data_IF_094278279624
#
_entry.id   IF_094278279624
#
_cell.length_a   1.000
_cell.length_b   1.000
_cell.length_c   1.000
_cell.angle_alpha   90.00
_cell.angle_beta   90.00
_cell.angle_gamma   90.00
#
_symmetry.space_group_name_H-M   'P 1'
#
loop_
_entity.id
_entity.type
_entity.pdbx_description
1 polymer ?
#
# COMPACT_ATOMS: atom_id res chain seq x y z
N UNK A 1 29.62 39.79 -13.60
CA UNK A 1 28.48 39.08 -12.51
C UNK A 1 29.20 38.29 -11.32
N UNK A 2 29.22 38.61 -10.53
CA UNK A 2 29.74 37.38 -9.73
C UNK A 2 28.53 36.49 -9.20
N UNK A 3 28.81 35.38 -9.31
CA UNK A 3 27.66 34.16 -9.46
C UNK A 3 27.59 33.77 -8.49
N UNK A 4 26.61 33.91 -7.47
CA UNK A 4 26.47 33.48 -5.75
C UNK A 4 26.19 31.82 -5.95
N UNK A 5 27.12 31.20 -5.50
CA UNK A 5 26.71 29.93 -5.46
C UNK A 5 26.49 29.45 -4.20
N UNK A 6 25.06 29.32 -4.03
CA UNK A 6 24.64 28.91 -2.83
C UNK A 6 25.47 27.36 -2.22
N UNK A 7 25.88 27.46 -0.98
CA UNK A 7 26.60 26.05 -0.06
C UNK A 7 25.47 24.53 -0.61
N UNK A 8 26.32 23.69 -0.17
CA UNK A 8 25.83 22.51 -0.72
C UNK A 8 24.79 22.23 -0.05
N UNK A 9 25.14 22.33 1.12
CA UNK A 9 24.48 21.78 2.85
C UNK A 9 22.96 22.61 2.28
N UNK A 10 23.06 24.03 2.50
CA UNK A 10 21.96 24.36 1.58
C UNK A 10 20.71 24.04 0.48
N UNK A 11 21.70 23.61 -0.49
CA UNK A 11 20.92 23.09 -1.79
C UNK A 11 20.25 21.89 -1.17
N UNK A 12 21.10 20.88 -0.37
CA UNK A 12 20.63 19.37 0.01
C UNK A 12 19.06 19.84 0.58
N UNK A 13 19.33 20.59 1.38
CA UNK A 13 18.25 21.06 2.54
C UNK A 13 16.88 21.64 1.42
N UNK A 14 17.06 22.46 0.56
CA UNK A 14 16.01 22.71 -0.18
C UNK A 14 15.91 21.69 -1.20
N UNK A 15 16.37 20.60 -1.37
CA UNK A 15 16.24 19.51 -2.49
C UNK A 15 15.13 18.08 -1.32
N UNK A 16 15.48 18.12 0.03
CA UNK A 16 14.76 17.59 0.77
C UNK A 16 13.58 17.75 0.86
N UNK A 17 13.12 19.47 0.40
CA UNK A 17 11.37 19.59 0.42
C UNK A 17 10.91 19.41 -1.04
N UNK A 18 11.62 19.21 -2.11
CA UNK A 18 11.55 19.22 -3.26
C UNK A 18 10.15 17.78 -3.76
N UNK A 19 8.82 18.04 -4.05
CA UNK A 19 8.54 16.44 -4.61
C UNK A 19 9.68 15.48 -5.37
N UNK A 20 9.14 14.17 -5.21
CA UNK A 20 9.78 13.14 -5.57
C UNK A 20 9.63 13.14 -7.37
N UNK A 21 8.55 13.27 -7.74
CA UNK A 21 8.45 13.55 -9.11
C UNK A 21 9.04 14.38 -10.00
N UNK A 22 9.37 15.54 -9.73
CA UNK A 22 10.44 17.00 -9.50
C UNK A 22 11.93 16.09 -9.74
N UNK A 23 12.34 15.75 -8.21
CA UNK A 23 13.63 15.52 -8.05
C UNK A 23 13.79 14.62 -9.37
N UNK A 24 13.39 13.39 -9.55
CA UNK A 24 13.73 12.26 -10.62
C UNK A 24 13.87 13.55 -11.81
N UNK A 25 13.05 14.23 -12.34
CA UNK A 25 13.25 14.82 -13.43
C UNK A 25 14.41 15.62 -13.92
N UNK A 26 14.89 15.83 -12.07
CA UNK A 26 16.35 17.05 -12.21
C UNK A 26 17.11 16.23 -12.43
N UNK A 27 17.13 15.12 -11.12
CA UNK A 27 18.20 14.02 -11.41
C UNK A 27 19.29 13.96 -13.01
N UNK A 28 18.07 13.80 -13.87
CA UNK A 28 17.82 13.41 -15.40
C UNK A 28 18.91 14.33 -16.35
N UNK A 29 18.51 15.39 -15.38
CA UNK A 29 19.37 17.11 -16.02
C UNK A 29 21.30 16.90 -15.67
N UNK A 30 21.35 16.56 -14.42
CA UNK A 30 22.69 16.66 -14.05
C UNK A 30 22.70 15.39 -13.12
N UNK A 31 24.47 15.13 -13.14
CA UNK A 31 24.99 14.12 -12.73
C UNK A 31 25.03 13.89 -11.12
N UNK A 32 25.78 15.24 -10.68
CA UNK A 32 25.56 15.51 -9.52
C UNK A 32 24.41 15.31 -8.32
N UNK A 33 23.25 16.24 -9.16
CA UNK A 33 21.72 15.58 -8.47
C UNK A 33 21.49 14.15 -8.59
N UNK A 34 21.89 13.53 -9.75
CA UNK A 34 21.42 12.39 -9.75
C UNK A 34 22.14 11.08 -8.69
N UNK A 35 23.59 11.42 -8.73
CA UNK A 35 24.28 10.89 -7.28
C UNK A 35 24.00 11.21 -6.29
N UNK A 36 23.48 12.25 -5.99
CA UNK A 36 22.87 12.90 -4.68
C UNK A 36 21.74 11.92 -4.04
N UNK A 37 21.02 12.01 -4.91
CA UNK A 37 19.62 11.42 -5.29
C UNK A 37 19.58 9.21 -5.03
N UNK A 38 20.91 9.14 -5.56
CA UNK A 38 21.01 8.01 -4.93
C UNK A 38 21.37 7.07 -3.96
N UNK A 39 22.24 8.54 -3.12
CA UNK A 39 22.64 8.52 -1.77
C UNK A 39 21.32 8.32 -0.76
N UNK A 40 21.73 7.05 -0.31
CA UNK A 40 20.47 6.26 1.04
C UNK A 40 20.30 7.19 2.25
N UNK A 41 21.48 7.63 2.92
CA UNK A 41 20.87 8.83 3.30
C UNK A 41 20.03 9.80 3.37
N UNK A 42 20.19 10.40 1.78
CA UNK A 42 19.22 11.16 1.10
C UNK A 42 18.11 11.01 0.76
N UNK A 43 18.15 9.57 0.41
CA UNK A 43 16.58 9.26 -0.02
C UNK A 43 15.79 8.79 1.43
N UNK A 44 16.31 8.69 2.37
CA UNK A 44 15.77 8.56 3.21
C UNK A 44 15.31 9.03 4.63
N UNK A 45 16.22 10.53 4.58
CA UNK A 45 15.48 11.95 4.91
C UNK A 45 14.73 12.87 4.06
N UNK A 46 14.80 12.84 2.59
CA UNK A 46 13.83 13.19 1.76
C UNK A 46 12.84 12.25 1.72
N UNK A 47 12.25 10.84 1.95
CA UNK A 47 10.89 10.26 2.09
C UNK A 47 10.28 10.60 3.22
N UNK A 48 11.40 11.41 4.73
CA UNK A 48 10.69 11.74 6.07
C UNK A 48 10.17 13.51 5.95
N UNK A 49 11.05 14.18 4.67
CA UNK A 49 10.75 15.70 4.99
C UNK A 49 9.99 16.22 3.83
N UNK A 50 9.92 15.73 2.55
CA UNK A 50 9.31 16.00 1.31
C UNK A 50 7.72 15.49 1.33
N UNK A 51 7.29 17.05 0.63
CA UNK A 51 5.73 16.59 0.50
C UNK A 51 5.63 15.25 -0.11
N UNK A 52 4.25 14.45 0.59
CA UNK A 52 4.16 13.26 0.29
C UNK A 52 2.86 13.34 -1.16
N UNK A 53 3.72 13.76 -2.39
CA UNK A 53 2.45 13.32 -3.63
C UNK A 53 1.67 11.91 -3.49
N UNK A 54 0.85 11.88 -2.74
CA UNK A 54 0.18 10.65 -2.73
C UNK A 54 -0.57 10.35 -3.87
N UNK A 55 -0.96 9.48 -4.35
CA UNK A 55 -1.90 9.23 -5.61
C UNK A 55 -2.86 7.61 -5.62
N UNK A 56 -3.65 7.65 -5.86
CA UNK A 56 -4.46 6.63 -5.93
C UNK A 56 -4.48 5.74 -6.73
N UNK A 57 -3.85 4.80 -6.58
CA UNK A 57 -3.77 3.56 -7.87
C UNK A 57 -4.35 2.18 -7.45
N UNK A 58 -5.34 2.04 -8.71
CA UNK A 58 -5.71 0.73 -8.79
C UNK A 58 -5.52 -0.13 -9.14
N UNK A 59 -5.24 -1.88 -9.28
CA UNK A 59 -5.09 -2.70 -9.60
C UNK A 59 -6.35 -2.97 -10.75
N UNK A 60 -6.29 -2.66 -11.96
CA UNK A 60 -6.97 -2.90 -13.01
C UNK A 60 -6.48 -3.73 -13.81
N UNK A 61 -7.80 -4.79 -14.75
CA UNK A 61 -7.16 -5.47 -15.86
C UNK A 61 -5.71 -6.62 -15.57
N UNK A 62 -5.20 -6.51 -14.32
CA UNK A 62 -4.00 -6.74 -13.67
C UNK A 62 -3.14 -5.74 -13.90
N UNK A 63 -3.30 -4.60 -14.05
CA UNK A 63 -1.76 -3.77 -14.01
C UNK A 63 -2.27 -2.68 -13.40
N UNK A 64 -1.33 -1.74 -12.94
CA UNK A 64 -1.50 -0.66 -12.21
C UNK A 64 -2.30 0.36 -12.80
N UNK A 65 -3.07 1.11 -12.62
CA UNK A 65 -3.89 2.22 -13.35
C UNK A 65 -4.01 3.21 -12.17
N UNK A 66 -3.27 4.31 -12.12
CA UNK A 66 -3.37 5.40 -11.78
C UNK A 66 -4.30 6.39 -12.18
N UNK A 67 -4.78 7.29 -10.95
CA UNK A 67 -6.54 7.71 -10.76
C UNK A 67 -6.35 8.68 -9.89
N UNK A 68 -7.02 9.63 -10.71
CA UNK A 68 -6.54 10.99 -10.65
C UNK A 68 -8.22 11.42 -9.93
N UNK A 69 -8.52 11.88 -8.87
CA UNK A 69 -9.90 12.19 -8.31
C UNK A 69 -10.23 13.34 -7.87
N UNK A 70 -11.09 13.91 -8.41
CA UNK A 70 -11.54 15.76 -8.68
C UNK A 70 -12.53 15.63 -7.88
N UNK A 71 -12.54 16.05 -6.07
CA UNK A 71 -13.39 17.17 -5.62
C UNK A 71 -13.94 18.36 -5.66
N UNK A 72 -13.23 18.79 -6.86
CA UNK A 72 -13.56 20.61 -6.64
C UNK A 72 -15.05 20.80 -7.54
N UNK A 73 -15.80 20.07 -8.09
CA UNK A 73 -16.39 20.09 -9.18
C UNK A 73 -18.03 19.71 -8.34
N UNK A 74 -18.89 19.76 -9.06
CA UNK A 74 -20.72 19.97 -8.00
C UNK A 74 -20.78 18.06 -8.05
N UNK A 75 -20.09 17.59 -9.08
CA UNK A 75 -20.24 15.62 -9.02
C UNK A 75 -18.63 15.57 -8.87
N UNK A 76 -18.13 14.87 -7.98
CA UNK A 76 -16.95 13.98 -7.77
C UNK A 76 -17.04 13.40 -9.02
N UNK A 77 -15.32 13.17 -9.88
CA UNK A 77 -15.25 12.66 -11.27
C UNK A 77 -14.03 11.85 -10.86
N UNK A 78 -13.88 10.71 -11.84
CA UNK A 78 -12.35 9.56 -11.78
C UNK A 78 -11.62 10.14 -13.07
N UNK A 79 -10.60 10.47 -13.09
CA UNK A 79 -10.05 10.10 -14.38
C UNK A 79 -8.88 8.59 -14.01
N UNK A 80 -8.80 8.12 -15.09
CA UNK A 80 -7.93 7.05 -14.95
C UNK A 80 -6.46 7.41 -15.85
N UNK A 81 -5.66 7.30 -15.57
CA UNK A 81 -4.16 7.73 -16.69
C UNK A 81 -3.96 6.21 -17.00
N UNK A 82 -3.13 6.39 -18.06
CA UNK A 82 -2.62 5.40 -18.95
C UNK A 82 -1.73 4.29 -17.68
N UNK A 83 -1.97 2.92 -18.09
CA UNK A 83 -1.72 1.94 -16.85
C UNK A 83 -0.16 1.96 -17.00
N UNK A 84 0.35 1.64 -15.59
CA UNK A 84 1.77 1.29 -15.10
C UNK A 84 1.85 -0.32 -15.96
N UNK A 85 3.05 -0.13 -16.53
CA UNK A 85 3.08 -2.00 -17.03
C UNK A 85 4.29 -2.33 -16.40
N UNK A 86 4.24 -3.44 -15.23
CA UNK A 86 5.51 -4.15 -15.15
C UNK A 86 5.97 -5.22 -16.47
N UNK A 87 6.92 -5.02 -17.02
CA UNK A 87 7.62 -5.85 -17.62
C UNK A 87 8.97 -6.84 -17.12
N UNK A 88 9.28 -7.83 -17.56
CA UNK A 88 10.57 -8.80 -17.27
C UNK A 88 11.28 -8.59 -18.39
N UNK A 89 12.44 -7.77 -18.24
CA UNK A 89 13.73 -7.69 -18.85
C UNK A 89 14.19 -9.02 -19.51
N UNK A 90 14.39 -10.37 -18.29
CA UNK A 90 15.20 -10.91 -18.64
C UNK A 90 14.67 -12.65 -19.01
N UNK A 91 12.86 -12.41 -18.77
CA UNK A 91 12.69 -13.95 -19.08
C UNK A 91 11.24 -13.45 -19.80
N UNK A 92 10.46 -12.54 -20.27
CA UNK A 92 9.08 -12.09 -20.90
C UNK A 92 8.95 -10.51 -21.41
N UNK A 93 9.43 -10.35 -22.56
CA UNK A 93 9.36 -8.87 -22.85
C UNK A 93 8.05 -8.72 -22.98
N UNK A 94 6.97 -9.58 -22.95
CA UNK A 94 5.36 -8.96 -22.77
C UNK A 94 5.03 -8.46 -21.83
N UNK A 95 4.14 -8.32 -21.50
CA UNK A 95 3.32 -7.43 -20.34
C UNK A 95 3.09 -8.99 -19.15
N UNK A 96 3.89 -8.62 -18.14
CA UNK A 96 3.41 -9.26 -16.85
C UNK A 96 1.97 -9.16 -16.23
N UNK A 97 1.04 -9.87 -15.70
CA UNK A 97 0.00 -9.69 -14.80
C UNK A 97 0.08 -9.62 -13.44
N UNK A 98 -0.20 -8.67 -12.75
CA UNK A 98 -0.04 -8.23 -11.71
C UNK A 98 -1.35 -8.54 -10.66
N UNK A 99 -1.47 -9.70 -9.95
CA UNK A 99 -2.47 -10.14 -8.87
C UNK A 99 -2.77 -9.79 -7.53
N UNK A 100 -1.53 -9.60 -7.00
CA UNK A 100 -1.90 -8.48 -5.49
C UNK A 100 -0.88 -7.55 -5.36
N UNK A 101 -0.67 -6.41 -4.51
CA UNK A 101 -0.21 -5.16 -4.41
C UNK A 101 0.20 -5.39 -2.91
N UNK A 102 1.31 -5.35 -2.75
CA UNK A 102 1.80 -4.42 -1.16
C UNK A 102 2.33 -3.40 -1.36
N UNK A 103 2.12 -1.95 -0.86
CA UNK A 103 2.68 -0.90 -1.13
C UNK A 103 3.77 -0.71 0.61
N UNK A 104 5.10 -0.35 0.52
CA UNK A 104 5.79 0.60 1.49
C UNK A 104 6.45 1.24 1.50
N UNK A 105 6.90 2.61 1.60
CA UNK A 105 7.59 3.68 1.16
C UNK A 105 7.72 3.82 -0.52
N UNK A 106 6.91 3.59 -1.36
CA UNK A 106 6.87 3.68 -2.92
C UNK A 106 7.22 2.48 -3.34
N UNK A 107 8.03 1.60 -2.87
CA UNK A 107 7.99 0.25 -3.26
C UNK A 107 6.44 -0.35 -3.22
N UNK A 108 6.40 -0.80 -4.04
CA UNK A 108 5.33 -2.38 -4.59
C UNK A 108 5.83 -3.66 -4.53
N UNK A 109 5.11 -4.57 -3.50
CA UNK A 109 5.59 -5.80 -3.70
C UNK A 109 4.54 -6.26 -4.62
N UNK A 110 4.72 -7.16 -5.46
CA UNK A 110 3.50 -7.47 -6.05
C UNK A 110 3.92 -8.93 -6.31
N UNK A 111 2.84 -9.50 -6.53
CA UNK A 111 2.75 -11.34 -6.88
C UNK A 111 2.37 -11.42 -8.57
N UNK A 112 2.34 -12.27 -9.47
CA UNK A 112 2.13 -12.69 -10.65
C UNK A 112 0.79 -13.53 -10.71
N UNK A 113 0.48 -13.33 -12.25
CA UNK A 113 -0.38 -14.78 -12.53
C UNK A 113 0.50 -15.69 -12.79
N UNK A 114 1.67 -15.90 -13.35
CA UNK A 114 2.50 -17.12 -13.13
C UNK A 114 3.07 -17.33 -11.33
N UNK A 115 2.57 -16.94 -10.39
CA UNK A 115 2.69 -16.76 -9.07
C UNK A 115 4.71 -16.66 -8.85
N UNK A 116 4.75 -15.59 -9.35
CA UNK A 116 6.11 -15.28 -8.96
C UNK A 116 6.20 -13.25 -8.09
N UNK A 117 7.01 -13.33 -7.36
CA UNK A 117 7.38 -12.53 -6.59
C UNK A 117 7.94 -11.58 -7.20
N UNK A 118 7.23 -9.83 -6.94
CA UNK A 118 8.41 -8.76 -7.49
C UNK A 118 8.57 -7.58 -6.65
N UNK A 119 9.75 -7.36 -6.49
CA UNK A 119 10.10 -5.63 -6.12
C UNK A 119 9.66 -4.45 -6.43
N UNK A 120 9.21 -3.89 -6.98
CA UNK A 120 8.52 -2.76 -8.18
C UNK A 120 8.41 -1.45 -7.54
N UNK A 121 9.62 -0.54 -8.25
CA UNK A 121 9.59 0.67 -7.95
C UNK A 121 9.09 1.45 -9.35
N UNK A 122 7.69 2.19 -9.31
CA UNK A 122 7.28 2.49 -10.71
C UNK A 122 7.72 3.96 -10.70
N UNK A 123 8.10 4.57 -9.70
CA UNK A 123 8.53 5.48 -9.78
C UNK A 123 10.16 6.19 -10.41
N UNK A 124 10.76 4.73 -9.83
CA UNK A 124 12.52 4.87 -11.05
C UNK A 124 12.42 4.02 -11.66
N UNK A 125 10.93 3.39 -12.12
CA UNK A 125 11.72 2.15 -12.75
C UNK A 125 11.73 0.71 -12.83
N UNK A 126 12.46 0.66 -11.78
CA UNK A 126 13.43 -0.34 -10.91
C UNK A 126 12.37 -1.76 -10.78
N UNK A 127 12.85 -2.64 -10.92
CA UNK A 127 12.21 -3.97 -10.59
C UNK A 127 13.25 -5.08 -9.83
N UNK A 128 12.50 -5.36 -9.15
CA UNK A 128 13.65 -6.80 -8.47
C UNK A 128 13.07 -8.27 -8.47
N UNK A 129 12.83 -9.17 -9.32
CA UNK A 129 12.70 -10.20 -9.14
C UNK A 129 13.27 -11.82 -7.93
N UNK A 130 12.21 -11.90 -7.14
CA UNK A 130 12.86 -12.32 -5.91
C UNK A 130 12.90 -13.87 -6.16
N UNK A 131 13.64 -15.11 -6.24
CA UNK A 131 13.77 -16.19 -6.48
C UNK A 131 13.00 -16.81 -4.84
N UNK A 132 12.42 -18.05 -5.43
CA UNK A 132 11.31 -18.32 -4.03
C UNK A 132 11.70 -19.80 -4.35
N UNK A 133 11.90 -21.10 -3.89
CA UNK A 133 12.60 -22.36 -4.21
C UNK A 133 11.66 -23.42 -3.90
N UNK A 134 10.48 -22.94 -3.55
CA UNK A 134 9.21 -23.56 -3.12
C UNK A 134 7.85 -23.31 -4.21
N UNK A 135 7.45 -24.83 -4.99
CA UNK A 135 6.66 -24.40 -5.89
C UNK A 135 4.99 -24.29 -5.28
N UNK A 136 4.77 -23.29 -4.17
CA UNK A 136 3.44 -23.24 -3.93
C UNK A 136 3.62 -21.45 -2.99
N UNK A 137 3.38 -20.76 -4.14
CA UNK A 137 3.57 -19.36 -3.72
C UNK A 137 1.81 -19.19 -3.46
N UNK A 138 0.90 -20.11 -4.08
CA UNK A 138 -0.33 -20.15 -4.06
C UNK A 138 -0.72 -19.86 -2.87
N UNK A 139 -2.13 -18.62 -3.08
CA UNK A 139 -2.78 -18.69 -1.47
C UNK A 139 -1.47 -17.88 -0.05
N UNK A 140 -0.67 -17.26 -0.16
CA UNK A 140 0.92 -16.87 0.29
C UNK A 140 -0.08 -15.89 1.10
N UNK A 141 0.32 -15.09 2.04
CA UNK A 141 0.42 -13.89 2.34
C UNK A 141 1.19 -13.14 2.17
N UNK A 142 2.01 -12.01 1.10
CA UNK A 142 3.18 -11.26 1.37
C UNK A 142 2.95 -9.93 1.64
N UNK A 143 3.95 -9.12 2.85
CA UNK A 143 3.98 -8.34 3.03
C UNK A 143 5.60 -7.39 2.77
N UNK A 144 5.68 -6.08 3.07
CA UNK A 144 6.78 -5.94 2.43
C UNK A 144 7.56 -4.26 3.91
N UNK A 145 8.24 -4.54 4.26
CA UNK A 145 8.33 -3.26 5.38
C UNK A 145 9.91 -3.62 5.24
N UNK A 146 10.58 -2.54 6.78
CA UNK A 146 11.99 -2.26 6.64
C UNK A 146 12.07 -2.64 8.50
N UNK A 147 13.45 -2.31 8.22
CA UNK A 147 14.37 -2.16 9.85
C UNK A 147 15.05 -0.91 9.35
N UNK A 148 15.66 -0.19 10.11
CA UNK A 148 15.70 1.25 10.21
C UNK A 148 17.11 0.88 10.70
N UNK A 149 18.02 0.94 9.86
CA UNK A 149 19.85 1.40 9.94
C UNK A 149 20.48 2.54 10.12
N UNK A 150 21.20 3.08 11.03
CA UNK A 150 22.06 4.28 11.16
C UNK A 150 21.53 5.45 9.89
N UNK A 151 21.89 4.62 8.67
CA UNK A 151 21.46 5.83 7.78
C UNK A 151 21.45 5.13 6.71
N UNK A 152 20.48 4.45 6.58
CA UNK A 152 19.28 3.68 5.65
C UNK A 152 17.84 2.70 6.04
N UNK A 153 17.59 2.35 5.23
CA UNK A 153 16.21 1.44 5.55
C UNK A 153 16.30 0.36 5.00
N UNK A 154 16.15 -0.51 5.75
CA UNK A 154 17.10 -2.35 5.55
C UNK A 154 15.52 -2.92 4.88
N UNK A 155 14.95 -2.90 3.97
CA UNK A 155 13.54 -4.00 3.71
C UNK A 155 13.68 -4.77 3.48
N UNK A 156 12.92 -5.96 3.84
CA UNK A 156 12.79 -7.20 4.33
C UNK A 156 11.38 -7.44 3.84
N UNK A 157 10.76 -8.72 3.17
CA UNK A 157 9.88 -9.34 2.71
C UNK A 157 9.43 -10.04 3.69
N UNK A 158 7.56 -10.23 4.01
CA UNK A 158 7.57 -11.32 5.04
C UNK A 158 6.69 -11.94 4.13
N UNK A 159 6.41 -13.65 4.40
CA UNK A 159 5.70 -14.37 3.86
C UNK A 159 5.30 -15.32 4.71
N UNK A 160 3.86 -15.17 4.90
CA UNK A 160 3.37 -15.50 5.92
C UNK A 160 2.62 -16.97 4.67
N UNK A 161 2.31 -18.14 5.26
CA UNK A 161 2.01 -19.32 4.62
C UNK A 161 0.76 -19.53 5.17
N UNK A 162 -0.43 -20.13 4.31
CA UNK A 162 -1.54 -20.68 4.87
C UNK A 162 -1.05 -21.57 5.99
N UNK A 163 -0.27 -22.54 6.06
CA UNK A 163 -0.12 -23.23 7.24
C UNK A 163 0.54 -22.52 8.34
N UNK A 164 -0.26 -22.31 9.84
CA UNK A 164 -0.73 -20.95 10.31
C UNK A 164 0.79 -21.10 11.61
N UNK A 165 1.93 -22.22 11.41
CA UNK A 165 2.62 -22.26 12.02
C UNK A 165 4.10 -21.83 11.79
N UNK A 166 4.40 -21.30 10.59
CA UNK A 166 5.45 -20.92 9.92
C UNK A 166 5.44 -19.61 9.09
N UNK A 167 6.33 -18.68 9.12
CA UNK A 167 6.31 -17.71 8.48
C UNK A 167 7.72 -17.67 7.85
N UNK A 168 8.35 -16.69 6.74
CA UNK A 168 9.38 -16.70 6.53
C UNK A 168 9.59 -15.31 6.30
N UNK A 169 10.97 -14.82 6.25
CA UNK A 169 11.47 -13.64 6.05
C UNK A 169 12.69 -13.67 4.57
N UNK A 170 12.11 -12.61 4.15
CA UNK A 170 13.46 -12.97 3.07
C UNK A 170 14.23 -11.20 3.68
N UNK A 171 15.58 -11.33 3.25
CA UNK A 171 16.28 -10.75 3.56
C UNK A 171 17.00 -10.31 2.58
N UNK A 172 17.23 -8.98 1.97
CA UNK A 172 17.68 -8.29 0.60
C UNK A 172 19.15 -8.29 0.07
N UNK A 173 19.79 -8.22 1.59
CA UNK A 173 21.55 -8.28 1.60
C UNK A 173 22.12 -9.64 1.70
N UNK A 174 21.49 -10.64 1.95
CA UNK A 174 22.11 -11.90 1.45
C UNK A 174 20.97 -12.61 0.16
N UNK A 175 20.07 -12.13 -0.44
CA UNK A 175 19.20 -12.68 -1.28
C UNK A 175 18.71 -14.17 -0.95
N UNK A 176 18.21 -13.82 0.68
CA UNK A 176 17.69 -15.22 1.06
C UNK A 176 16.82 -15.52 1.76
N UNK A 177 15.90 -16.25 2.32
CA UNK A 177 14.59 -16.59 3.53
C UNK A 177 15.33 -16.87 4.34
N UNK A 178 14.95 -16.52 5.34
CA UNK A 178 15.09 -17.64 6.91
C UNK A 178 13.52 -18.05 7.12
N UNK A 179 13.73 -19.05 7.53
CA UNK A 179 11.93 -19.71 8.27
C UNK A 179 11.83 -19.79 9.76
N UNK A 180 11.03 -19.77 9.85
CA UNK A 180 10.78 -19.46 11.40
C UNK A 180 9.71 -20.43 11.86
N UNK A 181 9.89 -21.49 12.51
CA UNK A 181 9.10 -22.64 12.10
C UNK A 181 7.96 -22.68 13.77
N UNK A 182 7.94 -21.28 14.85
CA UNK A 182 6.87 -21.16 16.13
C UNK A 182 6.67 -20.07 16.56
N UNK A 183 5.60 -19.35 15.60
CA UNK A 183 4.81 -19.04 16.10
C UNK A 183 3.08 -19.12 15.94
N UNK A 184 2.84 -19.48 17.21
CA UNK A 184 1.57 -19.48 17.60
C UNK A 184 0.67 -18.17 17.62
N UNK A 185 0.03 -18.31 16.37
CA UNK A 185 -0.99 -17.80 16.04
C UNK A 185 -2.33 -18.95 16.37
N UNK A 186 -2.25 -19.04 17.04
CA UNK A 186 -3.51 -20.43 17.72
C UNK A 186 -4.56 -19.92 16.70
N UNK A 187 -5.16 -19.06 16.76
CA UNK A 187 -6.58 -17.99 16.55
C UNK A 187 -6.24 -16.90 14.77
N UNK A 188 -4.95 -16.69 14.39
CA UNK A 188 -5.06 -15.50 14.07
C UNK A 188 -4.62 -15.17 13.21
N UNK A 189 -5.13 -16.07 11.96
CA UNK A 189 -4.42 -16.06 10.80
C UNK A 189 -5.05 -14.80 9.84
N UNK A 190 -4.32 -13.95 9.45
CA UNK A 190 -4.81 -12.86 8.78
C UNK A 190 -5.55 -13.04 7.06
N UNK A 191 -6.88 -12.36 7.21
CA UNK A 191 -7.57 -13.03 5.68
C UNK A 191 -7.61 -12.19 4.88
N UNK A 192 -6.75 -10.84 4.84
CA UNK A 192 -6.52 -9.70 3.96
C UNK A 192 -5.35 -9.29 3.58
N UNK A 193 -5.05 -8.76 2.85
CA UNK A 193 -3.40 -8.17 2.39
C UNK A 193 -3.28 -7.14 3.50
N UNK A 194 -2.32 -6.97 3.94
CA UNK A 194 -1.96 -6.13 5.03
C UNK A 194 -1.88 -4.50 4.94
N UNK A 195 -1.37 -3.94 5.59
CA UNK A 195 -0.82 -2.66 5.07
C UNK A 195 0.43 -2.42 5.80
N UNK A 196 1.69 -1.60 4.81
CA UNK A 196 2.43 -0.55 6.19
C UNK A 196 2.35 0.89 6.51
N UNK A 197 3.09 1.09 7.36
CA UNK A 197 3.12 2.20 7.83
C UNK A 197 4.48 2.15 8.73
N UNK A 198 5.07 3.26 8.93
CA UNK A 198 6.43 3.42 9.70
C UNK A 198 7.17 2.27 8.99
N UNK A 199 6.94 1.22 8.25
CA UNK A 199 7.95 0.72 8.24
C UNK A 199 7.44 -0.95 9.08
N UNK A 200 6.58 -0.68 9.50
CA UNK A 200 5.62 -2.17 9.75
C UNK A 200 4.69 -2.43 9.12
N UNK A 201 4.13 -3.94 9.39
CA UNK A 201 3.21 -4.40 8.52
C UNK A 201 2.18 -4.54 9.44
N UNK A 202 0.65 -4.21 8.74
CA UNK A 202 -0.32 -4.14 10.49
C UNK A 202 -1.42 -5.18 9.71
N UNK A 203 -1.91 -6.01 9.73
CA UNK A 203 -3.28 -7.02 9.58
C UNK A 203 -4.46 -7.01 10.65
N UNK A 204 -5.29 -7.30 9.79
CA UNK A 204 -6.85 -7.71 10.41
C UNK A 204 -6.96 -9.38 10.72
N UNK A 205 -6.94 -9.64 11.32
CA UNK A 205 -7.42 -11.14 11.94
C UNK A 205 -8.76 -11.72 11.56
N UNK A 206 -9.58 -13.22 11.62
CA UNK A 206 -10.32 -13.93 11.87
C UNK A 206 -10.91 -13.19 12.44
N UNK A 207 -10.57 -13.01 13.98
CA UNK A 207 -11.30 -12.80 15.33
C UNK A 207 -11.15 -11.42 15.31
N UNK A 208 -11.09 -10.45 14.39
CA UNK A 208 -10.70 -9.17 14.31
C UNK A 208 -9.33 -8.27 15.55
N UNK A 209 -8.44 -8.94 15.64
CA UNK A 209 -7.12 -8.35 16.29
C UNK A 209 -6.27 -7.80 14.77
N UNK A 210 -6.41 -6.82 15.44
CA UNK A 210 -4.83 -5.85 14.69
C UNK A 210 -3.82 -6.91 15.30
N UNK A 211 -3.12 -7.20 14.13
CA UNK A 211 -1.96 -7.23 14.29
C UNK A 211 -0.40 -6.78 13.60
N UNK A 212 0.43 -6.66 14.38
CA UNK A 212 1.59 -5.89 13.65
C UNK A 212 2.99 -6.80 13.70
N UNK A 213 3.60 -6.93 12.40
CA UNK A 213 4.53 -7.60 12.30
C UNK A 213 6.20 -6.64 12.36
N UNK A 214 6.72 -6.88 13.32
CA UNK A 214 8.08 -5.83 13.53
C UNK A 214 9.24 -6.34 12.75
N UNK A 215 9.89 -5.78 11.37
CA UNK A 215 10.80 -6.31 10.46
C UNK A 215 12.27 -5.94 11.34
N UNK A 216 12.35 -5.17 12.46
CA UNK A 216 13.73 -5.18 12.99
C UNK A 216 13.91 -6.43 14.20
N UNK A 217 12.66 -6.96 14.89
CA UNK A 217 12.60 -8.00 16.21
C UNK A 217 12.13 -9.19 14.90
N UNK A 218 11.73 -9.29 14.01
CA UNK A 218 11.25 -10.08 13.13
C UNK A 218 10.37 -10.68 13.63
N UNK A 219 9.21 -10.31 14.42
CA UNK A 219 8.37 -11.10 15.23
C UNK A 219 6.84 -10.19 14.87
N UNK A 220 5.98 -10.95 15.71
CA UNK A 220 4.33 -10.47 15.07
C UNK A 220 4.10 -10.24 16.60
N UNK A 221 3.23 -9.07 16.66
CA UNK A 221 2.61 -8.66 18.07
C UNK A 221 0.95 -8.52 18.09
N UNK A 222 0.09 -8.43 18.66
CA UNK A 222 -0.85 -8.38 19.07
C UNK A 222 -1.14 -6.65 19.48
N UNK A 223 -2.08 -5.52 18.31
CA UNK A 223 -1.55 -4.39 19.30
C UNK A 223 -2.89 -4.49 19.73
N UNK A 224 -4.13 -4.30 19.26
CA UNK A 224 -5.51 -4.37 20.11
C UNK A 224 -6.53 -5.15 19.45
N UNK A 225 -7.66 -5.17 20.23
CA UNK A 225 -8.76 -5.68 19.71
C UNK A 225 -9.36 -4.67 18.78
N UNK A 226 -10.12 -4.52 17.91
CA UNK A 226 -10.50 -3.40 17.15
C UNK A 226 -11.52 -2.65 18.23
N UNK A 227 -12.42 -2.12 17.75
CA UNK A 227 -13.15 -1.17 18.75
C UNK A 227 -14.48 -1.68 19.21
N UNK A 228 -14.89 -2.33 18.26
CA UNK A 228 -16.46 -2.76 17.98
C UNK A 228 -16.83 -4.33 18.13
N UNK A 229 -17.90 -4.73 19.61
CA UNK A 229 -18.29 -6.01 19.23
C UNK A 229 -18.50 -6.61 17.91
N UNK A 230 -17.96 -6.56 17.03
CA UNK A 230 -17.97 -7.36 15.72
C UNK A 230 -18.79 -8.92 15.52
N UNK A 231 -20.09 -8.63 14.71
CA UNK A 231 -20.45 -10.20 14.34
C UNK A 231 -19.73 -10.97 13.69
N UNK A 232 -19.27 -12.47 13.68
CA UNK A 232 -18.35 -13.12 13.00
C UNK A 232 -18.68 -12.80 10.70
N UNK A 233 -19.89 -12.42 10.51
CA UNK A 233 -20.15 -12.04 9.36
C UNK A 233 -19.99 -10.48 9.22
N UNK A 234 -19.19 -9.84 9.97
CA UNK A 234 -18.68 -7.95 9.58
C UNK A 234 -17.39 -8.31 8.42
N UNK A 235 -17.80 -7.25 7.79
CA UNK A 235 -16.51 -6.76 7.00
C UNK A 235 -15.37 -6.17 7.55
N UNK A 236 -13.96 -6.09 7.70
CA UNK A 236 -12.96 -5.15 8.14
C UNK A 236 -12.38 -5.10 6.57
N UNK A 237 -12.08 -3.68 6.49
CA UNK A 237 -10.56 -3.54 5.24
C UNK A 237 -10.12 -2.48 6.36
N UNK A 238 -8.69 -2.68 6.32
CA UNK A 238 -7.64 -1.93 6.24
C UNK A 238 -6.76 -1.40 5.49
N UNK A 239 -6.34 -0.05 5.77
CA UNK A 239 -6.08 1.44 4.75
C UNK A 239 -4.98 1.97 5.40
N UNK A 240 -4.16 2.97 4.51
CA UNK A 240 -3.26 3.83 5.60
C UNK A 240 -3.59 5.35 4.87
N UNK A 241 -4.47 5.83 5.88
CA UNK A 241 -4.60 7.50 5.48
C UNK A 241 -3.43 8.17 5.77
N UNK A 242 -3.03 9.21 4.57
CA UNK A 242 -2.08 10.19 4.58
C UNK A 242 -0.70 9.58 4.92
N UNK A 243 -0.30 8.35 4.82
CA UNK A 243 1.30 7.68 4.99
C UNK A 243 1.52 7.75 7.02
N UNK A 244 0.50 8.31 7.43
CA UNK A 244 0.58 8.68 9.08
C UNK A 244 -0.27 7.81 10.10
N UNK A 245 -1.32 7.34 9.48
CA UNK A 245 -2.72 7.17 10.46
C UNK A 245 -3.13 5.67 9.99
N UNK A 246 -3.60 4.78 10.73
CA UNK A 246 -4.46 3.44 9.90
C UNK A 246 -6.02 3.89 9.65
N UNK A 247 -6.26 3.79 8.97
CA UNK A 247 -7.43 3.99 8.74
C UNK A 247 -8.10 2.30 8.73
N UNK A 248 -9.99 2.11 8.90
CA UNK A 248 -10.44 1.01 8.86
C UNK A 248 -11.93 1.35 8.16
N UNK A 249 -12.13 0.80 7.68
CA UNK A 249 -13.66 0.18 7.04
C UNK A 249 -14.20 -0.66 7.52
N UNK A 250 -15.53 -0.81 8.35
CA UNK A 250 -16.25 -2.15 8.84
C UNK A 250 -17.18 -1.66 8.45
N UNK A 251 -17.96 -3.15 7.75
CA UNK A 251 -19.27 -2.96 7.32
C UNK A 251 -19.58 -3.86 8.52
N UNK A 252 -21.13 -3.52 8.92
CA UNK A 252 -22.27 -4.17 9.12
C UNK A 252 -22.83 -5.14 8.09
N UNK A 253 -22.72 -6.37 8.44
CA UNK A 253 -23.52 -7.36 7.69
C UNK A 253 -25.26 -7.05 7.41
N UNK A 254 -25.49 -6.73 8.82
CA UNK A 254 -27.05 -7.01 9.03
C UNK A 254 -27.33 -5.69 8.52
N UNK A 255 -27.06 -4.22 9.03
CA UNK A 255 -27.72 -2.54 8.64
C UNK A 255 -27.11 -2.50 8.20
N UNK A 256 -26.21 -2.94 6.81
CA UNK A 256 -25.61 -2.18 5.60
C UNK A 256 -24.88 -0.86 6.15
N UNK A 257 -24.47 -0.41 7.29
CA UNK A 257 -23.72 0.22 8.12
C UNK A 257 -22.44 -0.01 7.55
N UNK A 258 -21.87 1.15 6.76
CA UNK A 258 -20.69 1.45 7.04
C UNK A 258 -19.84 2.37 7.90
N UNK A 259 -18.94 1.76 8.43
CA UNK A 259 -18.28 3.11 9.44
C UNK A 259 -16.95 3.23 9.10
N UNK A 260 -16.00 4.37 9.43
CA UNK A 260 -14.83 4.59 8.78
C UNK A 260 -14.30 4.86 10.18
N UNK A 261 -13.19 4.23 10.45
CA UNK A 261 -12.41 4.61 11.82
C UNK A 261 -11.20 5.44 11.32
N UNK A 262 -10.68 6.20 12.24
CA UNK A 262 -9.21 6.50 11.85
C UNK A 262 -8.44 6.16 13.40
N UNK A 263 -6.93 5.60 13.39
CA UNK A 263 -6.55 5.50 14.63
C UNK A 263 -5.45 7.22 14.73
N UNK A 264 -5.92 6.98 16.16
CA UNK A 264 -5.18 8.40 16.82
C UNK A 264 -3.39 8.50 16.23
N UNK A 265 -2.63 7.53 16.96
CA UNK A 265 -1.24 7.27 16.40
C UNK A 265 -1.11 5.96 16.85
N UNK A 266 0.24 6.01 16.20
CA UNK A 266 0.86 4.44 16.59
C UNK A 266 2.13 4.32 17.63
N UNK A 267 2.52 5.63 17.68
CA UNK A 267 3.42 5.66 18.59
C UNK A 267 3.18 5.72 20.03
N UNK A 268 2.15 5.93 19.78
CA UNK A 268 0.97 6.28 21.35
C UNK A 268 0.09 5.09 21.99
N UNK A 269 -0.81 4.62 22.85
CA UNK A 269 -2.24 3.86 22.92
C UNK A 269 -2.72 3.57 22.11
N UNK A 270 -2.68 2.38 21.13
CA UNK A 270 -3.76 2.92 19.83
C UNK A 270 -5.14 2.77 20.42
N UNK A 271 -5.52 3.59 19.80
CA UNK A 271 -7.16 3.82 19.96
C UNK A 271 -7.92 4.33 18.75
N UNK A 272 -9.05 3.91 18.30
CA UNK A 272 -10.48 4.01 17.36
C UNK A 272 -10.85 4.93 17.28
N UNK A 273 -11.22 6.17 16.78
CA UNK A 273 -12.10 6.91 16.77
C UNK A 273 -12.81 7.07 15.02
N UNK A 274 -14.25 6.61 15.62
CA UNK A 274 -15.05 6.86 14.33
C UNK A 274 -15.30 8.00 13.81
N UNK A 275 -15.21 8.19 12.18
CA UNK A 275 -15.14 9.58 11.50
C UNK A 275 -16.15 9.89 11.44
N UNK A 276 -16.71 8.95 10.24
CA UNK A 276 -18.37 9.12 9.82
C UNK A 276 -18.86 7.45 9.35
N UNK A 277 -20.14 7.72 9.40
CA UNK A 277 -20.90 6.38 8.54
C UNK A 277 -21.67 7.15 7.29
N UNK A 278 -22.11 5.54 6.27
CA UNK A 278 -22.77 5.77 5.64
C UNK A 278 -23.76 4.58 5.48
N UNK A 279 -24.86 4.34 5.15
CA UNK A 279 -25.70 3.38 4.76
C UNK A 279 -25.34 2.62 3.07
N UNK A 280 -24.30 2.51 2.99
CA UNK A 280 -23.90 1.86 1.68
C UNK A 280 -23.46 0.64 1.84
N UNK A 281 -24.10 -0.60 1.21
CA UNK A 281 -23.17 -1.71 1.08
C UNK A 281 -22.60 -2.28 -0.22
N UNK A 282 -21.14 -2.43 0.47
CA UNK A 282 -19.74 -2.75 -0.61
C UNK A 282 -19.53 -4.18 -0.45
N UNK A 283 -19.19 -5.06 -1.32
CA UNK A 283 -19.26 -6.28 -1.23
C UNK A 283 -17.88 -6.83 -0.24
N UNK A 284 -17.74 -7.96 0.09
CA UNK A 284 -16.40 -8.32 0.26
C UNK A 284 -15.32 -8.13 -0.20
N UNK A 285 -15.06 -8.79 -1.32
CA UNK A 285 -13.55 -8.44 -2.46
C UNK A 285 -13.37 -6.61 -2.39
N UNK A 286 -13.39 -5.82 -1.63
CA UNK A 286 -13.36 -4.66 -1.97
C UNK A 286 -12.23 -3.76 -0.90
N UNK A 287 -11.53 -3.05 -1.69
CA UNK A 287 -10.39 -2.10 -1.16
C UNK A 287 -11.08 -0.75 -0.79
N UNK A 288 -10.43 0.32 -0.37
CA UNK A 288 -10.89 1.49 -0.04
C UNK A 288 -9.75 2.26 0.63
N UNK A 289 -9.77 3.48 0.09
CA UNK A 289 -8.80 4.70 1.05
C UNK A 289 -9.44 5.89 1.35
N UNK A 290 -9.33 6.33 2.21
CA UNK A 290 -9.54 7.59 2.99
C UNK A 290 -8.85 8.97 2.00
N UNK A 291 -9.64 9.63 1.06
CA UNK A 291 -8.66 10.87 0.11
C UNK A 291 -8.87 12.09 1.30
N UNK A 292 -9.79 12.16 1.55
CA UNK A 292 -10.47 13.71 2.38
C UNK A 292 -11.25 13.38 3.85
N UNK A 293 -10.23 13.34 4.93
CA UNK A 293 -10.94 13.38 6.50
C UNK A 293 -11.57 14.44 6.96
N UNK A 294 -11.18 15.81 5.85
CA UNK A 294 -12.59 17.02 6.64
C UNK A 294 -13.73 16.96 5.76
N UNK A 295 -13.05 16.57 4.42
CA UNK A 295 -14.96 16.13 3.81
C UNK A 295 -15.66 14.97 3.64
N UNK A 296 -14.98 14.45 4.35
CA UNK A 296 -15.22 12.80 5.06
C UNK A 296 -15.29 11.83 3.30
N UNK A 297 -14.32 12.03 2.72
CA UNK A 297 -14.67 11.38 1.25
C UNK A 297 -13.60 9.82 1.41
N UNK A 298 -14.51 9.13 0.95
CA UNK A 298 -13.74 7.76 0.76
C UNK A 298 -13.75 7.31 -0.73
N UNK A 299 -12.75 6.89 -1.17
CA UNK A 299 -13.02 5.70 -2.23
C UNK A 299 -12.75 4.58 -2.15
N UNK A 300 -13.90 3.57 -2.56
CA UNK A 300 -14.01 2.16 -2.61
C UNK A 300 -13.70 1.68 -4.19
N UNK A 301 -13.45 0.02 -4.47
CA UNK A 301 -13.08 -1.06 -5.49
C UNK A 301 -13.55 -1.69 -5.04
N UNK A 302 -14.72 -2.18 -5.98
CA UNK A 302 -15.33 -3.63 -5.96
C UNK A 302 -15.56 -4.14 -7.07
N UNK A 303 -15.02 -5.98 -6.82
CA UNK A 303 -15.64 -6.43 -7.91
C UNK A 303 -17.21 -6.86 -8.18
N UNK A 304 -17.91 -6.81 -9.09
CA UNK A 304 -18.75 -7.43 -9.61
C UNK A 304 -19.33 -8.85 -9.73
N UNK A 305 -20.27 -9.16 -9.86
CA UNK A 305 -19.94 -10.94 -10.24
C UNK A 305 -20.81 -10.98 -11.78
N UNK A 306 -20.27 -10.28 -12.42
CA UNK A 306 -20.18 -9.73 -14.13
C UNK A 306 -19.16 -9.56 -14.56
N UNK A 307 -18.08 -9.67 -13.42
CA UNK A 307 -16.09 -9.16 -13.91
C UNK A 307 -16.50 -7.81 -14.15
N UNK A 308 -17.14 -7.02 -13.91
CA UNK A 308 -16.98 -5.58 -13.66
C UNK A 308 -17.18 -4.73 -12.93
N UNK A 309 -15.35 -4.05 -12.63
CA UNK A 309 -15.42 -3.39 -11.49
C UNK A 309 -15.84 -1.71 -11.69
N UNK A 310 -16.25 -1.49 -10.30
CA UNK A 310 -16.79 -0.01 -9.99
C UNK A 310 -16.28 0.48 -8.68
N UNK A 311 -15.54 1.24 -9.35
CA UNK A 311 -15.55 2.43 -8.40
C UNK A 311 -16.02 3.19 -7.89
N UNK A 312 -16.27 3.76 -6.29
CA UNK A 312 -17.19 4.58 -5.49
C UNK A 312 -16.61 5.53 -5.19
N UNK A 313 -17.09 6.79 -5.34
CA UNK A 313 -16.57 7.73 -4.63
C UNK A 313 -17.72 7.97 -3.26
N UNK A 314 -17.54 8.36 -2.08
CA UNK A 314 -18.43 8.10 -1.25
C UNK A 314 -18.14 9.27 -0.15
N UNK A 315 -18.85 10.31 -0.42
CA UNK A 315 -19.15 11.88 0.89
C UNK A 315 -19.82 11.50 2.24
N UNK A 316 -19.52 11.22 3.18
CA UNK A 316 -20.25 10.96 4.38
C UNK A 316 -21.14 12.46 4.99
N UNK A 317 -20.97 13.43 4.35
CA UNK A 317 -21.49 14.70 4.84
C UNK A 317 -23.22 14.34 4.08
N UNK A 318 -24.17 14.59 5.29
CA UNK A 318 -25.48 15.43 4.45
C UNK A 318 -26.69 14.83 3.77
N UNK A 319 -27.00 13.23 3.72
CA UNK A 319 -27.63 12.37 3.11
C UNK A 319 -26.65 11.62 2.46
N UNK A 320 -25.36 11.28 2.45
CA UNK A 320 -24.31 10.49 2.01
C UNK A 320 -24.75 10.01 0.56
N UNK A 321 -24.04 11.26 0.03
CA UNK A 321 -23.81 10.66 -1.96
C UNK A 321 -22.91 10.14 -1.72
N UNK A 322 -23.08 9.17 -3.09
CA UNK A 322 -22.20 8.67 -3.84
C UNK A 322 -22.11 8.68 -5.40
N UNK A 323 -21.13 8.55 -5.93
CA UNK A 323 -20.99 8.24 -7.58
C UNK A 323 -19.91 7.01 -7.90
N UNK A 324 -20.92 6.34 -9.08
CA UNK A 324 -20.36 5.07 -9.32
C UNK A 324 -19.70 5.48 -10.43
N UNK A 325 -18.21 5.33 -11.02
CA UNK A 325 -17.35 5.36 -12.12
C UNK A 325 -17.44 3.60 -12.30
N UNK A 326 -18.02 2.87 -13.96
CA UNK A 326 -17.72 1.56 -14.35
C UNK A 326 -16.30 1.46 -15.02
N UNK A 327 -15.60 1.03 -14.38
CA UNK A 327 -14.41 0.53 -14.98
C UNK A 327 -14.74 -1.22 -15.47
N UNK A 328 -14.67 -0.71 -17.32
CA UNK A 328 -14.59 -1.90 -18.07
C UNK A 328 -14.49 -3.36 -17.37
N UNK A 329 -15.19 -4.32 -18.53
CA UNK A 329 -15.53 -5.34 -18.11
C UNK A 329 -14.09 -5.91 -17.59
N UNK A 330 -13.65 -6.78 -16.89
CA UNK A 330 -12.49 -7.93 -16.60
C UNK A 330 -13.13 -9.10 -17.41
N UNK A 331 -12.03 -9.42 -17.69
CA UNK A 331 -12.24 -11.14 -18.66
C UNK A 331 -12.01 -12.04 -18.20
N UNK A 332 -11.68 -12.19 -16.83
CA UNK A 332 -11.13 -13.12 -15.70
C UNK A 332 -11.80 -12.80 -14.19
N UNK A 333 -12.03 -14.00 -13.70
CA UNK A 333 -12.64 -14.29 -12.21
C UNK A 333 -11.55 -14.52 -11.10
N UNK A 334 -10.40 -14.24 -11.63
CA UNK A 334 -9.11 -14.38 -10.67
C UNK A 334 -8.92 -13.06 -10.20
N UNK A 335 -9.19 -11.55 -11.23
CA UNK A 335 -8.78 -10.49 -10.55
C UNK A 335 -9.20 -9.91 -8.86
N UNK A 336 -8.56 -9.94 -8.50
CA UNK A 336 -8.89 -8.66 -7.22
C UNK A 336 -8.36 -7.55 -7.12
N UNK A 337 -9.65 -6.83 -7.73
CA UNK A 337 -8.94 -5.40 -7.74
C UNK A 337 -8.79 -4.76 -6.73
N UNK A 338 -7.38 -4.06 -6.52
CA UNK A 338 -7.11 -3.37 -5.35
C UNK A 338 -7.19 -1.87 -5.07
N UNK A 339 -7.53 -0.92 -4.42
CA UNK A 339 -6.80 0.29 -4.34
C UNK A 339 -6.47 0.54 -3.30
N UNK A 340 -5.33 1.71 -3.40
CA UNK A 340 -4.69 2.18 -2.28
C UNK A 340 -3.70 3.67 -2.23
N UNK A 341 -3.24 3.56 -1.43
CA UNK A 341 -2.24 5.15 -1.58
C UNK A 341 -0.96 4.34 -2.08
N UNK A 342 -0.95 5.38 -3.26
CA UNK A 342 0.91 4.96 -3.34
C UNK A 342 1.71 6.38 -3.40
N UNK A 343 2.79 6.56 -2.96
CA UNK A 343 3.44 7.46 -2.60
C UNK A 343 4.91 7.27 -3.37
N UNK A 344 5.34 7.95 -4.52
CA UNK A 344 6.52 7.92 -4.93
C UNK A 344 7.44 8.28 -4.56
N UNK A 345 8.85 7.36 -4.53
CA UNK A 345 9.94 7.57 -3.67
C UNK A 345 10.85 7.56 -4.47
N UNK A 346 12.40 7.92 -4.29
CA UNK A 346 13.45 7.62 -4.64
C UNK A 346 13.84 6.29 -3.88
N UNK A 347 13.55 5.80 -3.20
CA UNK A 347 14.24 4.65 -2.47
C UNK A 347 14.83 3.32 -3.77
N UNK A 348 15.83 3.25 -4.08
CA UNK A 348 15.99 2.28 -4.57
C UNK A 348 15.74 0.93 -4.24
N UNK A 349 15.45 0.01 -4.83
CA UNK A 349 15.55 -1.56 -4.65
C UNK A 349 17.08 -1.88 -4.36
N UNK A 350 17.14 -2.61 -2.96
CA UNK A 350 18.15 -2.94 -2.44
C UNK A 350 19.27 -4.22 -3.55
#
# INVERSE_FOLDING_TARGET
ETKVNLPWELIEEILYRVPTKSLKRLGSTCKQWNALFENQRFTKKHFDEAPKQSMVLMLKDFRGCPMNVNLNVAAPSIEFKSAISLKDSDYNPEQVYITTVFHCDGLLLCTTDDDRLVVWNPCLRETRWIQHKADYMKYSMFALGYQNNKSCRSYKILKCCWNPNAFEVYEFSSDSWKVFDKFSLEDSIPFQTGVCLKGNSYFVTIKKVLLSFDFATESFSRVCRLPVPFEDCDWIILSVAREEQLSMLHQNYRTSKMDIWMANSIDDTLSWKKTFSVELIIPANSSFYLIDEERKVVVCCNVRHSNDHIVKIIIGEDNAYYTEHPTVTSKSWTERSCIFNYVPSLVRIQ
#
